data_IF_441869722500
#
_entry.id   IF_441869722500
#
_cell.length_a   1.000
_cell.length_b   1.000
_cell.length_c   1.000
_cell.angle_alpha   90.00
_cell.angle_beta   90.00
_cell.angle_gamma   90.00
#
_symmetry.space_group_name_H-M   'P 1'
#
loop_
_entity.id
_entity.type
_entity.pdbx_description
1 polymer ?
#
# COMPACT_ATOMS: atom_id res chain seq x y z
N UNK A 1 29.60 3.49 80.47
CA UNK A 1 29.66 2.20 79.76
C UNK A 1 28.74 2.26 78.89
N UNK A 2 29.48 2.06 77.52
CA UNK A 2 28.55 1.29 76.45
C UNK A 2 26.66 1.49 76.22
N UNK A 3 26.73 1.75 74.89
CA UNK A 3 27.16 1.82 73.55
C UNK A 3 26.35 2.50 72.53
N UNK A 4 26.92 3.11 71.49
CA UNK A 4 26.47 3.99 70.41
C UNK A 4 26.37 3.11 69.51
N UNK A 5 24.74 3.22 69.23
CA UNK A 5 24.18 2.44 67.96
C UNK A 5 24.20 3.39 66.90
N UNK A 6 24.63 2.98 65.88
CA UNK A 6 24.21 3.74 64.52
C UNK A 6 23.71 3.45 63.45
N UNK A 7 22.37 3.74 63.35
CA UNK A 7 21.70 3.41 62.14
C UNK A 7 22.16 4.39 61.09
N UNK A 8 21.94 3.06 60.27
CA UNK A 8 22.04 3.22 58.59
C UNK A 8 21.10 3.46 57.85
N UNK A 9 20.61 4.84 57.82
CA UNK A 9 19.47 4.86 56.63
C UNK A 9 19.74 4.73 55.30
N UNK A 10 19.31 4.12 54.98
CA UNK A 10 19.44 3.41 53.09
C UNK A 10 18.36 4.09 52.66
N UNK A 11 18.12 5.00 51.45
CA UNK A 11 16.74 5.79 51.46
C UNK A 11 16.97 5.00 49.80
N UNK A 12 15.95 3.96 49.79
CA UNK A 12 15.26 3.95 48.65
C UNK A 12 15.15 4.51 47.60
N UNK A 13 15.76 5.39 46.90
CA UNK A 13 15.18 6.25 45.37
C UNK A 13 14.18 4.70 44.42
N UNK A 14 13.38 4.99 44.54
CA UNK A 14 12.04 4.29 43.58
C UNK A 14 11.97 5.25 42.49
N UNK A 15 12.29 5.04 41.80
CA UNK A 15 12.55 5.72 40.13
C UNK A 15 10.58 5.22 39.95
N UNK A 16 9.89 6.08 39.82
CA UNK A 16 8.73 5.49 38.98
C UNK A 16 8.94 5.55 37.59
N UNK A 17 8.94 4.42 36.74
CA UNK A 17 9.10 4.72 35.41
C UNK A 17 7.65 4.82 34.53
N UNK A 18 6.96 5.79 34.88
CA UNK A 18 5.95 6.33 33.63
C UNK A 18 5.93 5.77 32.65
N UNK A 19 5.57 4.56 32.22
CA UNK A 19 5.13 3.80 31.02
C UNK A 19 4.38 4.76 30.30
N UNK A 20 4.24 6.25 29.66
CA UNK A 20 3.81 6.58 28.56
C UNK A 20 3.46 5.69 27.27
N UNK A 21 1.69 5.67 27.55
CA UNK A 21 1.26 4.52 26.60
C UNK A 21 1.53 5.50 25.39
N UNK A 22 2.99 5.39 24.10
CA UNK A 22 2.57 6.22 22.86
C UNK A 22 1.67 5.30 22.09
N UNK A 23 0.71 6.07 21.71
CA UNK A 23 -0.28 6.06 20.67
C UNK A 23 0.40 6.36 19.38
N UNK A 24 1.11 4.74 18.74
CA UNK A 24 1.65 5.11 18.22
C UNK A 24 0.77 5.72 16.70
N UNK A 25 0.91 6.78 16.21
CA UNK A 25 0.74 7.48 15.48
C UNK A 25 0.90 6.67 13.77
N UNK A 26 -0.32 6.21 12.93
CA UNK A 26 -0.06 5.81 11.97
C UNK A 26 0.30 6.63 10.87
N UNK A 27 1.30 6.83 10.83
CA UNK A 27 1.81 8.52 9.63
C UNK A 27 3.29 7.44 9.43
N UNK A 28 3.34 7.88 7.93
CA UNK A 28 4.80 7.92 8.08
C UNK A 28 6.03 8.68 8.45
N UNK A 29 6.96 8.36 8.43
CA UNK A 29 8.30 8.94 8.90
C UNK A 29 9.86 8.78 8.35
N UNK A 30 10.25 9.47 8.36
CA UNK A 30 11.69 9.63 7.45
C UNK A 30 12.46 8.67 8.05
N UNK A 31 12.61 8.24 6.83
CA UNK A 31 14.20 6.62 6.93
C UNK A 31 14.94 7.24 5.61
N UNK A 32 16.10 6.63 5.97
CA UNK A 32 17.21 6.16 5.39
C UNK A 32 17.26 4.54 4.68
N UNK A 33 17.30 4.34 3.49
CA UNK A 33 17.79 3.10 3.67
C UNK A 33 19.38 2.57 3.43
N UNK A 34 19.81 2.05 4.61
CA UNK A 34 21.28 1.80 4.85
C UNK A 34 21.94 1.05 3.53
N UNK A 35 21.18 0.03 2.74
CA UNK A 35 22.01 -0.55 1.96
C UNK A 35 21.62 0.39 0.49
N UNK A 36 20.78 1.13 0.08
CA UNK A 36 20.70 1.76 -0.89
C UNK A 36 20.89 3.89 -1.58
N UNK A 37 21.14 3.66 -0.02
CA UNK A 37 20.90 5.48 0.52
C UNK A 37 19.54 5.96 0.54
N UNK A 38 18.78 5.64 -0.41
CA UNK A 38 17.53 6.38 -0.50
C UNK A 38 17.00 6.41 0.98
N UNK A 39 16.36 7.87 0.33
CA UNK A 39 15.53 8.54 1.69
C UNK A 39 14.04 7.99 1.51
N UNK A 40 13.27 7.75 2.23
CA UNK A 40 11.66 7.33 1.86
C UNK A 40 10.89 7.95 3.22
N UNK A 41 9.44 8.32 2.74
CA UNK A 41 8.97 8.29 3.92
C UNK A 41 8.39 7.12 4.21
N UNK A 42 8.31 6.71 5.48
CA UNK A 42 8.18 5.23 5.93
C UNK A 42 6.99 4.86 6.92
N UNK A 43 6.24 4.12 6.49
CA UNK A 43 5.24 3.83 7.53
C UNK A 43 6.11 2.58 8.30
N UNK A 44 5.69 2.18 9.67
CA UNK A 44 6.29 1.45 10.13
C UNK A 44 5.20 0.59 10.98
N UNK A 45 4.92 -0.78 11.21
CA UNK A 45 3.72 -1.39 11.71
C UNK A 45 4.55 -1.96 12.83
N UNK A 46 4.75 -1.51 13.93
CA UNK A 46 5.37 -1.52 15.61
C UNK A 46 4.58 -3.15 16.03
N UNK A 47 3.50 -3.65 15.45
CA UNK A 47 2.81 -5.20 16.03
C UNK A 47 3.73 -5.86 14.71
N UNK A 48 4.01 -5.42 13.40
CA UNK A 48 3.91 -6.77 12.55
C UNK A 48 5.01 -6.50 11.67
N UNK A 49 5.89 -6.15 12.40
CA UNK A 49 7.55 -5.73 11.74
C UNK A 49 6.92 -5.02 9.97
N UNK A 50 5.73 -4.92 9.77
CA UNK A 50 5.87 -4.46 7.80
C UNK A 50 6.31 -3.11 8.03
N UNK A 51 6.71 -2.82 7.06
CA UNK A 51 7.01 -1.78 6.42
C UNK A 51 7.25 -1.40 5.01
N UNK A 52 6.15 -0.04 4.52
CA UNK A 52 6.21 0.33 3.50
C UNK A 52 6.81 1.87 3.17
N UNK A 53 7.95 2.47 2.42
CA UNK A 53 8.80 3.16 2.42
C UNK A 53 8.18 3.65 1.33
N UNK A 54 7.97 5.28 0.74
CA UNK A 54 7.94 5.90 -0.24
C UNK A 54 8.56 6.99 -0.99
N UNK A 55 9.47 7.29 -1.78
CA UNK A 55 9.95 8.33 -1.95
C UNK A 55 9.24 9.05 -3.32
N UNK A 56 9.93 10.04 -3.43
CA UNK A 56 8.95 10.73 -5.16
C UNK A 56 9.82 11.95 -5.10
N UNK A 57 9.60 12.01 -6.52
CA UNK A 57 10.18 13.16 -7.35
C UNK A 57 10.37 15.03 -6.63
N UNK A 58 10.97 15.68 -6.62
CA UNK A 58 11.02 17.19 -6.52
C UNK A 58 9.73 17.66 -7.64
N UNK A 59 10.35 17.32 -8.53
CA UNK A 59 9.28 17.41 -9.77
C UNK A 59 8.18 16.94 -9.80
N UNK A 60 7.08 17.25 -9.93
CA UNK A 60 6.03 15.98 -9.88
C UNK A 60 6.27 15.38 -11.19
N UNK A 61 6.29 13.64 -11.09
CA UNK A 61 5.84 12.68 -12.30
C UNK A 61 4.70 11.89 -12.25
N UNK A 62 4.53 11.22 -12.76
CA UNK A 62 3.56 10.14 -12.35
C UNK A 62 4.05 8.54 -11.63
N UNK A 63 5.50 8.70 -11.04
CA UNK A 63 6.23 7.80 -10.95
C UNK A 63 6.73 7.42 -9.31
N UNK A 64 7.25 6.83 -8.64
CA UNK A 64 7.60 6.55 -7.32
C UNK A 64 8.37 5.73 -7.07
N UNK A 65 9.40 5.77 -6.06
CA UNK A 65 10.24 4.31 -5.44
C UNK A 65 9.48 4.22 -3.95
N UNK A 66 9.47 2.70 -4.01
CA UNK A 66 8.56 2.18 -3.18
C UNK A 66 9.97 0.99 -2.64
N UNK A 67 9.21 0.70 -1.35
CA UNK A 67 10.36 -0.15 -0.31
C UNK A 67 9.31 -0.58 0.60
N UNK A 68 9.44 -2.22 -0.12
CA UNK A 68 8.44 -3.18 0.95
C UNK A 68 9.01 -4.37 2.10
N UNK A 69 9.04 -3.97 3.13
CA UNK A 69 9.77 -5.09 4.15
C UNK A 69 9.19 -5.57 5.25
N UNK A 70 8.86 -7.32 5.24
CA UNK A 70 8.40 -7.50 6.72
C UNK A 70 8.66 -8.70 6.78
N UNK A 71 8.79 -9.28 7.66
CA UNK A 71 9.48 -10.49 8.32
C UNK A 71 8.55 -11.86 7.78
N UNK A 72 9.29 -12.73 7.10
CA UNK A 72 8.78 -14.11 6.54
C UNK A 72 8.93 -15.47 7.67
N UNK A 73 7.90 -15.75 7.62
CA UNK A 73 8.03 -17.39 7.99
C UNK A 73 8.84 -18.26 7.41
N UNK A 74 9.94 -18.87 7.65
CA UNK A 74 10.73 -19.59 6.77
C UNK A 74 10.62 -20.24 5.50
N UNK A 75 10.96 -18.68 5.18
CA UNK A 75 10.36 -18.18 3.44
C UNK A 75 9.05 -17.98 2.84
N UNK A 76 7.81 -18.37 3.50
CA UNK A 76 6.48 -17.81 3.68
C UNK A 76 5.72 -16.82 4.26
N UNK A 77 4.97 -16.04 3.63
CA UNK A 77 4.44 -14.90 3.92
C UNK A 77 4.82 -14.07 2.50
N UNK A 78 3.39 -12.87 2.54
CA UNK A 78 3.23 -12.20 1.65
C UNK A 78 2.98 -10.93 2.12
N UNK A 79 3.57 -9.80 1.29
CA UNK A 79 3.13 -8.10 1.53
C UNK A 79 2.71 -7.67 0.27
N UNK A 80 1.77 -6.47 1.09
CA UNK A 80 1.25 -5.90 -0.06
C UNK A 80 0.58 -4.21 0.39
N UNK A 81 0.37 -3.51 -0.27
CA UNK A 81 -0.45 -2.02 -0.60
C UNK A 81 -0.89 -1.78 -1.11
N UNK A 82 -1.52 -0.93 -1.04
CA UNK A 82 -2.66 -0.12 -1.46
C UNK A 82 -2.53 1.48 -1.61
N UNK A 83 -2.65 2.02 -3.32
CA UNK A 83 -2.60 3.39 -3.35
C UNK A 83 -3.59 3.61 -2.61
N UNK A 84 -4.62 3.74 -1.32
CA UNK A 84 -5.32 4.35 -1.05
C UNK A 84 -5.53 3.51 0.21
N UNK A 85 -6.51 3.88 1.43
CA UNK A 85 -6.93 3.23 2.73
C UNK A 85 -7.99 1.41 2.34
N UNK A 86 -8.70 1.91 1.44
CA UNK A 86 -9.56 0.38 0.49
C UNK A 86 -8.52 -0.52 -0.14
N UNK A 87 -8.93 -1.72 0.11
CA UNK A 87 -8.66 -2.38 -0.58
C UNK A 87 -9.61 -2.66 -2.03
N UNK A 88 -10.64 -2.42 -2.68
CA UNK A 88 -11.13 -2.00 -3.90
C UNK A 88 -11.30 -1.89 -4.65
N UNK A 89 -10.21 -1.70 -5.64
CA UNK A 89 -10.78 -0.82 -6.90
C UNK A 89 -9.19 0.26 -6.94
N UNK A 90 -8.63 0.39 -6.20
CA UNK A 90 -6.89 1.55 -6.39
C UNK A 90 -6.11 0.22 -6.89
N UNK A 91 -5.03 0.55 -7.46
CA UNK A 91 -4.03 -0.46 -7.64
C UNK A 91 -3.22 -0.52 -6.33
N UNK A 92 -3.46 -2.44 -6.27
CA UNK A 92 -2.54 -2.86 -5.37
C UNK A 92 -1.68 -3.48 -5.94
N UNK A 93 0.02 -3.51 -4.97
CA UNK A 93 0.89 -4.12 -5.37
C UNK A 93 1.13 -5.57 -4.27
N UNK A 94 1.03 -6.71 -4.66
CA UNK A 94 1.71 -7.58 -3.44
C UNK A 94 3.08 -8.02 -3.90
N UNK A 95 4.13 -8.62 -3.18
CA UNK A 95 5.33 -9.16 -3.08
C UNK A 95 5.31 -10.22 -2.42
N UNK A 96 6.13 -11.32 -2.68
CA UNK A 96 6.68 -12.37 -1.56
C UNK A 96 7.71 -12.94 -2.30
N UNK A 97 8.35 -14.00 -1.32
CA UNK A 97 9.70 -14.70 -1.88
C UNK A 97 9.10 -16.08 -2.47
N UNK A 98 10.08 -16.56 -3.65
CA UNK A 98 9.96 -17.64 -4.16
C UNK A 98 11.53 -18.53 -4.17
N UNK A 99 11.87 -19.38 -3.33
CA UNK A 99 13.39 -19.78 -3.49
C UNK A 99 14.26 -18.81 -3.21
N UNK A 100 14.00 -17.75 -2.53
CA UNK A 100 15.00 -16.82 -2.51
C UNK A 100 14.85 -15.83 -2.91
N UNK A 101 13.97 -15.49 -3.96
CA UNK A 101 14.05 -14.83 -4.64
C UNK A 101 12.62 -13.90 -4.85
N UNK A 102 12.84 -12.30 -5.25
CA UNK A 102 11.43 -11.41 -4.96
C UNK A 102 10.48 -11.89 -5.97
N UNK A 103 8.98 -11.74 -6.04
CA UNK A 103 8.25 -12.19 -7.12
C UNK A 103 7.36 -10.97 -6.38
N UNK A 104 6.37 -10.36 -7.85
CA UNK A 104 5.58 -9.07 -7.24
C UNK A 104 4.65 -9.11 -8.51
N UNK A 105 3.42 -8.60 -8.18
CA UNK A 105 2.23 -8.30 -8.84
C UNK A 105 1.47 -7.38 -8.25
N UNK A 106 1.14 -6.22 -9.52
CA UNK A 106 0.34 -5.28 -9.03
C UNK A 106 -1.36 -6.18 -9.65
N UNK A 107 -1.90 -5.77 -8.49
CA UNK A 107 -3.46 -6.15 -8.50
C UNK A 107 -4.22 -5.42 -8.48
N UNK A 108 -5.72 -5.60 -8.85
CA UNK A 108 -6.81 -4.82 -8.71
C UNK A 108 -8.05 -6.35 -7.96
N UNK A 109 -8.41 -5.45 -6.16
CA UNK A 109 -10.00 -6.19 -5.90
C UNK A 109 -11.29 -5.50 -6.44
N UNK A 110 -12.01 -6.18 -6.61
CA UNK A 110 -13.35 -6.16 -6.80
C UNK A 110 -14.45 -6.49 -6.11
N UNK A 111 -13.83 -7.18 -4.72
CA UNK A 111 -14.72 -7.32 -3.80
C UNK A 111 -13.46 -8.06 -2.82
N UNK A 112 -14.13 -8.05 -1.26
CA UNK A 112 -13.16 -8.29 -0.15
C UNK A 112 -13.42 -9.93 0.01
N UNK A 113 -14.32 -10.79 -0.86
CA UNK A 113 -14.16 -12.36 -0.83
C UNK A 113 -13.31 -13.12 -1.52
N UNK A 114 -13.03 -12.46 -2.78
CA UNK A 114 -12.34 -12.86 -3.95
C UNK A 114 -10.49 -12.47 -3.79
N UNK A 115 -9.86 -13.82 -4.18
CA UNK A 115 -8.40 -13.09 -4.63
C UNK A 115 -8.06 -12.03 -5.85
N UNK A 116 -7.30 -10.71 -5.65
CA UNK A 116 -7.17 -10.02 -6.37
C UNK A 116 -6.48 -10.60 -7.61
N UNK A 117 -7.24 -10.19 -8.49
CA UNK A 117 -6.14 -10.83 -9.90
C UNK A 117 -4.99 -10.03 -10.39
N UNK A 118 -4.07 -10.18 -10.64
CA UNK A 118 -3.14 -9.69 -11.36
C UNK A 118 -3.47 -8.87 -12.35
N UNK A 119 -3.38 -7.36 -12.58
CA UNK A 119 -3.49 -6.76 -13.61
C UNK A 119 -2.22 -6.19 -14.46
N UNK A 120 -2.77 -5.64 -15.78
CA UNK A 120 -1.62 -4.60 -16.60
C UNK A 120 -2.16 -3.42 -16.79
N UNK A 121 -1.40 -2.66 -17.24
CA UNK A 121 -1.97 -0.73 -17.49
C UNK A 121 -0.47 -0.27 -17.93
N UNK A 122 -0.32 1.02 -18.10
CA UNK A 122 1.00 1.65 -18.25
C UNK A 122 1.43 2.49 -17.15
N UNK A 123 1.67 1.16 -16.52
CA UNK A 123 2.41 1.12 -15.10
C UNK A 123 3.17 -0.26 -15.07
N UNK A 124 4.38 0.19 -14.41
CA UNK A 124 5.48 -1.08 -14.57
C UNK A 124 6.44 -1.22 -13.02
N UNK A 125 6.69 -2.19 -12.47
CA UNK A 125 7.76 -2.55 -11.46
C UNK A 125 8.83 -2.46 -11.52
N UNK A 126 9.71 -1.75 -11.31
CA UNK A 126 11.46 -2.03 -11.93
C UNK A 126 12.14 -2.11 -10.61
N UNK A 127 12.98 -3.75 -10.38
CA UNK A 127 13.69 -3.96 -9.53
C UNK A 127 14.81 -3.01 -8.95
N UNK A 128 15.03 -2.48 -7.74
CA UNK A 128 16.39 -1.62 -7.33
C UNK A 128 16.98 -3.25 -7.06
N UNK A 129 17.96 -3.96 -7.54
CA UNK A 129 18.43 -4.63 -6.56
C UNK A 129 19.48 -4.61 -5.85
N UNK A 130 20.04 -3.62 -5.41
CA UNK A 130 20.87 -3.28 -4.18
C UNK A 130 19.97 -3.53 -2.86
N UNK A 131 18.25 -2.73 -3.37
CA UNK A 131 17.38 -2.53 -1.90
C UNK A 131 16.61 -3.71 -1.90
N UNK A 132 17.12 -5.13 -2.79
CA UNK A 132 16.24 -5.94 -3.12
C UNK A 132 16.74 -7.52 -2.06
N UNK A 133 16.02 -7.85 -1.20
CA UNK A 133 16.35 -9.84 -1.13
C UNK A 133 15.21 -10.28 0.17
N UNK A 134 15.53 -11.66 -0.03
CA UNK A 134 14.25 -12.69 0.37
C UNK A 134 15.55 -13.62 0.90
N UNK A 135 15.07 -13.85 2.22
CA UNK A 135 15.36 -14.64 2.63
C UNK A 135 14.79 -15.48 3.63
N UNK A 136 15.09 -16.76 4.46
CA UNK A 136 14.13 -17.52 5.12
C UNK A 136 12.95 -16.57 6.34
N UNK A 137 13.53 -15.32 6.80
CA UNK A 137 12.91 -14.55 8.12
C UNK A 137 12.57 -13.00 7.78
N UNK A 138 13.44 -12.84 6.38
CA UNK A 138 13.21 -11.30 6.00
C UNK A 138 12.69 -10.64 4.66
N UNK A 139 11.81 -10.46 4.23
CA UNK A 139 11.64 -9.70 2.75
C UNK A 139 11.80 -8.80 2.82
N UNK A 140 12.83 -7.82 1.63
CA UNK A 140 13.04 -6.47 1.09
C UNK A 140 12.93 -6.75 0.13
N UNK A 141 12.05 -5.16 -0.78
CA UNK A 141 11.66 -5.22 -2.30
C UNK A 141 11.69 -4.04 -2.17
N UNK A 142 12.78 -3.03 -2.99
CA UNK A 142 12.94 -1.72 -3.53
C UNK A 142 12.87 -1.87 -4.91
N UNK A 143 11.97 -1.14 -5.56
CA UNK A 143 11.23 -0.78 -6.84
C UNK A 143 10.97 0.98 -6.96
N UNK A 144 11.35 1.15 -8.70
CA UNK A 144 10.31 2.30 -9.42
C UNK A 144 9.31 1.71 -9.53
N UNK A 145 8.24 2.41 -9.37
CA UNK A 145 6.67 2.14 -9.74
C UNK A 145 6.60 3.28 -10.81
N UNK A 146 6.61 2.84 -12.15
CA UNK A 146 6.92 3.71 -12.90
C UNK A 146 5.69 4.14 -13.35
N UNK A 147 5.11 5.74 -13.69
CA UNK A 147 3.67 5.55 -14.01
C UNK A 147 2.52 5.03 -12.94
N UNK A 148 2.90 4.76 -11.74
CA UNK A 148 1.68 4.31 -11.28
C UNK A 148 1.27 5.52 -10.01
N UNK A 149 1.45 6.29 -10.34
CA UNK A 149 0.50 7.75 -9.95
C UNK A 149 -0.27 8.28 -10.80
N UNK A 150 -1.88 8.14 -10.89
CA UNK A 150 -2.81 8.40 -11.56
C UNK A 150 -3.96 8.42 -11.36
N UNK A 151 -5.35 9.16 -11.27
CA UNK A 151 -5.95 9.14 -10.61
C UNK A 151 -7.22 7.96 -10.86
N UNK A 152 -6.81 7.44 -11.80
CA UNK A 152 -7.59 6.16 -12.69
C UNK A 152 -7.09 4.46 -11.86
N UNK A 153 -5.86 4.95 -11.00
CA UNK A 153 -5.45 3.69 -10.37
C UNK A 153 -5.71 3.91 -8.68
N UNK A 154 -6.20 5.28 -8.51
CA UNK A 154 -6.39 5.89 -7.07
C UNK A 154 -5.98 6.85 -6.26
N UNK A 155 -4.77 7.38 -6.81
CA UNK A 155 -3.87 8.22 -6.26
C UNK A 155 -2.91 9.10 -7.55
N UNK A 156 -3.54 9.91 -8.06
CA UNK A 156 -2.89 11.18 -8.88
C UNK A 156 -1.77 11.82 -8.32
N UNK A 157 -0.71 11.95 -9.62
CA UNK A 157 0.56 13.04 -9.31
C UNK A 157 0.10 14.55 -8.28
N UNK A 158 -1.16 14.83 -8.59
CA UNK A 158 -1.15 16.14 -7.44
C UNK A 158 -1.69 16.02 -6.32
N UNK A 159 -1.87 14.68 -5.71
CA UNK A 159 -2.71 14.15 -4.44
C UNK A 159 -0.91 14.11 -3.20
N UNK A 160 0.67 13.98 -4.16
CA UNK A 160 1.24 14.03 -3.57
C UNK A 160 2.06 15.17 -3.16
N UNK A 161 1.04 16.39 -3.32
CA UNK A 161 1.49 17.59 -2.78
C UNK A 161 1.23 17.68 -0.77
N UNK A 162 0.44 16.43 -0.48
CA UNK A 162 -0.12 16.25 0.85
C UNK A 162 0.28 14.84 1.46
N UNK A 163 -0.72 14.83 2.09
CA UNK A 163 -0.92 14.06 3.47
C UNK A 163 -2.61 13.39 2.53
N UNK A 164 -1.67 11.99 2.15
CA UNK A 164 -3.11 10.96 1.35
C UNK A 164 -2.95 9.47 2.30
N UNK A 165 -4.28 9.06 2.78
CA UNK A 165 -4.33 7.66 3.22
C UNK A 165 -4.01 6.23 2.42
N UNK A 166 -3.15 5.40 2.52
CA UNK A 166 -2.88 4.32 2.08
C UNK A 166 -3.10 3.09 2.57
N UNK A 167 -3.15 2.28 2.10
CA UNK A 167 -3.45 0.92 2.76
C UNK A 167 -2.09 -0.39 2.79
N UNK A 168 -2.36 -1.24 3.67
CA UNK A 168 -1.00 -2.23 3.37
C UNK A 168 -1.94 -3.08 4.86
N UNK A 169 -1.29 -4.94 4.10
CA UNK A 169 -1.38 -6.04 4.11
C UNK A 169 -0.26 -6.74 4.22
N UNK A 170 -0.52 -7.70 5.16
CA UNK A 170 0.71 -8.83 5.65
C UNK A 170 0.05 -10.47 6.18
N UNK A 171 0.69 -11.19 5.52
CA UNK A 171 -0.06 -12.92 5.92
C UNK A 171 1.57 -13.36 5.87
N UNK A 172 1.40 -14.15 6.92
CA UNK A 172 2.62 -15.46 6.83
C UNK A 172 2.60 -16.70 6.53
N UNK A 173 1.53 -16.67 5.64
CA UNK A 173 1.22 -18.00 4.70
C UNK A 173 2.17 -17.93 3.62
N UNK A 174 2.70 -19.47 2.85
CA UNK A 174 2.41 -19.13 1.50
C UNK A 174 1.57 -19.05 0.58
N UNK A 175 2.10 -18.57 -0.20
CA UNK A 175 0.94 -18.14 -1.42
C UNK A 175 0.77 -19.42 -2.78
N UNK A 176 -0.34 -19.59 -2.72
CA UNK A 176 -0.45 -20.64 -4.15
C UNK A 176 0.46 -20.34 -5.24
N UNK A 177 1.28 -21.40 -5.74
CA UNK A 177 1.94 -20.72 -6.84
C UNK A 177 3.42 -19.74 -6.63
N UNK A 178 3.81 -19.94 -5.78
CA UNK A 178 4.37 -18.65 -6.26
C UNK A 178 5.53 -18.29 -6.82
N UNK A 179 6.22 -19.26 -8.30
CA UNK A 179 6.62 -18.92 -8.62
C UNK A 179 6.02 -18.07 -10.38
N UNK A 180 4.56 -17.62 -10.11
CA UNK A 180 4.26 -16.91 -10.78
C UNK A 180 3.37 -15.79 -10.25
N UNK A 181 3.52 -14.54 -11.46
CA UNK A 181 3.27 -13.40 -10.39
C UNK A 181 1.27 -13.32 -10.42
N UNK A 182 0.98 -14.35 -10.78
CA UNK A 182 -0.66 -14.61 -10.85
C UNK A 182 -1.20 -15.44 -9.28
N UNK A 183 -0.52 -15.62 -8.69
CA UNK A 183 -0.48 -16.51 -7.20
C UNK A 183 -1.31 -16.29 -6.28
N UNK A 184 -1.84 -17.27 -5.97
CA UNK A 184 -3.26 -17.29 -5.16
C UNK A 184 -2.83 -16.63 -3.77
N UNK A 185 -3.15 -15.62 -3.29
CA UNK A 185 -2.70 -15.10 -2.27
C UNK A 185 -3.82 -15.67 -1.12
N UNK A 186 -3.37 -16.19 -0.03
CA UNK A 186 -4.51 -16.39 1.44
C UNK A 186 -4.66 -14.99 1.93
N UNK A 187 -5.53 -15.10 3.01
CA UNK A 187 -5.99 -13.74 3.43
C UNK A 187 -4.60 -13.25 4.66
N UNK A 188 -4.81 -12.21 4.74
CA UNK A 188 -3.68 -11.24 5.16
C UNK A 188 -3.58 -11.40 6.51
N UNK A 189 -3.63 -12.39 7.15
CA UNK A 189 -3.42 -13.28 8.98
C UNK A 189 -3.03 -12.35 9.74
N UNK A 190 -1.96 -11.67 9.30
CA UNK A 190 -0.89 -11.04 10.30
C UNK A 190 -1.39 -9.64 10.37
N UNK A 191 -2.04 -9.25 9.67
CA UNK A 191 -2.77 -7.72 9.68
C UNK A 191 -2.69 -6.84 8.45
N UNK A 192 -3.49 -5.48 8.63
CA UNK A 192 -4.08 -4.87 7.39
C UNK A 192 -4.27 -3.76 8.25
N UNK A 193 -4.95 -2.46 7.31
CA UNK A 193 -5.55 -1.37 7.07
C UNK A 193 -4.41 0.19 7.09
N UNK A 194 -5.55 1.49 7.21
CA UNK A 194 -4.74 2.46 6.53
C UNK A 194 -3.42 2.81 7.73
N UNK A 195 -3.18 3.38 7.05
CA UNK A 195 -1.74 4.65 7.38
C UNK A 195 -2.13 6.36 6.46
N UNK A 196 -1.87 7.60 7.30
CA UNK A 196 -0.98 8.58 6.54
C UNK A 196 0.32 8.39 5.84
N UNK A 197 0.22 8.88 4.63
CA UNK A 197 1.22 8.71 3.86
C UNK A 197 1.60 9.99 3.37
N UNK A 198 2.65 11.07 4.75
CA UNK A 198 3.08 12.41 4.25
C UNK A 198 4.08 12.64 3.01
N UNK A 199 3.27 12.57 1.48
CA UNK A 199 3.72 12.52 0.42
C UNK A 199 4.08 13.84 -0.01
N UNK A 200 4.16 15.04 0.61
CA UNK A 200 4.64 16.05 0.40
C UNK A 200 6.00 16.77 1.39
N UNK A 201 6.45 15.25 1.90
CA UNK A 201 7.93 14.90 2.70
C UNK A 201 8.41 14.05 2.45
N UNK A 202 8.03 13.06 0.98
CA UNK A 202 8.71 11.65 0.76
C UNK A 202 9.41 12.36 -1.16
N UNK A 203 9.32 14.12 -1.00
CA UNK A 203 10.10 14.38 -2.20
C UNK A 203 11.44 14.81 -2.33
N UNK A 204 12.49 14.11 -3.01
CA UNK A 204 13.28 14.07 -3.00
C UNK A 204 14.31 14.62 -4.43
N UNK A 205 15.49 15.25 -4.47
CA UNK A 205 15.77 16.02 -5.28
C UNK A 205 16.47 14.81 -6.19
N UNK A 206 17.06 13.50 -5.22
CA UNK A 206 17.65 12.92 -5.71
C UNK A 206 16.96 11.43 -6.17
N UNK A 207 15.81 11.67 -6.36
CA UNK A 207 14.91 10.69 -6.90
C UNK A 207 15.36 10.63 -8.28
N UNK A 208 15.61 11.22 -9.39
CA UNK A 208 16.56 10.53 -10.81
C UNK A 208 18.03 9.57 -10.80
N UNK A 209 18.12 10.09 -9.50
CA UNK A 209 19.44 8.85 -9.69
C UNK A 209 19.03 8.04 -9.13
N UNK A 210 18.55 7.74 -8.05
CA UNK A 210 18.02 6.71 -7.30
C UNK A 210 16.86 5.87 -8.52
N UNK A 211 16.19 6.35 -9.28
CA UNK A 211 15.28 5.77 -10.11
C UNK A 211 15.94 5.34 -11.27
N UNK A 212 17.31 5.83 -11.53
CA UNK A 212 18.23 5.21 -12.75
C UNK A 212 19.10 3.82 -11.76
N UNK A 213 18.70 3.47 -10.71
CA UNK A 213 19.38 2.24 -10.02
C UNK A 213 18.50 0.70 -10.27
N UNK A 214 17.31 1.58 -11.34
CA UNK A 214 16.60 0.47 -11.27
C UNK A 214 16.29 -0.48 -12.93
N UNK A 215 16.32 -1.49 -12.77
CA UNK A 215 16.27 -2.78 -13.59
C UNK A 215 15.49 -3.00 -14.54
N UNK A 216 15.59 -3.66 -15.19
CA UNK A 216 14.18 -3.99 -16.87
C UNK A 216 12.91 -3.97 -15.78
N UNK A 217 11.89 -3.50 -16.40
CA UNK A 217 10.62 -3.53 -16.15
C UNK A 217 9.70 -5.27 -15.93
N UNK A 218 9.14 -5.67 -14.97
CA UNK A 218 8.52 -7.22 -14.23
C UNK A 218 7.86 -6.69 -15.91
N UNK A 219 7.65 -8.16 -16.50
CA UNK A 219 6.46 -8.85 -17.31
C UNK A 219 5.71 -9.24 -16.16
N UNK A 220 3.88 -8.84 -16.35
CA UNK A 220 2.98 -9.24 -16.27
C UNK A 220 2.81 -10.64 -16.46
N UNK A 221 2.01 -12.04 -15.78
CA UNK A 221 1.81 -13.00 -16.35
C UNK A 221 0.74 -12.63 -17.52
N UNK A 222 1.17 -14.06 -18.23
CA UNK A 222 0.17 -13.75 -19.64
C UNK A 222 -1.23 -13.43 -19.72
N UNK A 223 -2.13 -13.73 -18.75
CA UNK A 223 -3.38 -13.99 -18.24
C UNK A 223 -3.48 -12.41 -17.69
N UNK A 224 -2.78 -11.85 -17.21
CA UNK A 224 -2.84 -10.68 -16.36
C UNK A 224 -4.19 -9.56 -16.84
N UNK A 225 -5.30 -9.31 -16.70
CA UNK A 225 -6.21 -8.50 -17.15
C UNK A 225 -6.07 -7.05 -16.98
N UNK A 226 -6.82 -6.14 -18.12
CA UNK A 226 -6.38 -4.98 -18.12
C UNK A 226 -6.72 -3.95 -16.93
N UNK A 227 -6.66 -3.58 -16.12
CA UNK A 227 -6.76 -2.33 -14.94
C UNK A 227 -8.18 -1.87 -14.91
N UNK A 228 -9.17 -2.22 -14.17
CA UNK A 228 -10.74 -1.04 -14.77
C UNK A 228 -10.29 0.62 -13.62
N UNK A 229 -10.33 1.62 -14.70
CA UNK A 229 -11.04 2.93 -13.43
C UNK A 229 -11.56 2.97 -12.93
N UNK A 230 -11.45 3.20 -11.88
CA UNK A 230 -12.43 3.80 -10.49
C UNK A 230 -13.47 4.90 -11.57
N UNK A 231 -14.15 4.37 -12.07
CA UNK A 231 -15.56 5.38 -12.55
C UNK A 231 -16.21 5.70 -11.47
N UNK A 232 -15.85 7.16 -11.10
CA UNK A 232 -16.70 7.56 -9.91
C UNK A 232 -18.16 7.05 -9.94
N UNK A 233 -18.79 6.83 -9.26
CA UNK A 233 -20.63 5.98 -9.24
C UNK A 233 -20.86 7.39 -9.03
N UNK A 234 -21.16 8.15 -10.26
CA UNK A 234 -22.01 9.57 -10.05
C UNK A 234 -23.36 8.32 -8.82
N UNK A 235 -23.61 8.72 -8.03
CA UNK A 235 -24.74 8.96 -7.42
C UNK A 235 -25.82 9.18 -8.15
N UNK A 236 -26.72 8.40 -8.53
CA UNK A 236 -27.97 8.58 -9.25
C UNK A 236 -28.76 10.05 -9.49
N UNK A 237 -28.40 10.40 -10.83
CA UNK A 237 -30.04 11.51 -10.65
C UNK A 237 -31.12 10.68 -10.56
N UNK A 238 -31.81 11.66 -9.29
CA UNK A 238 -32.95 11.33 -8.73
C UNK A 238 -33.70 12.28 -10.07
N UNK A 239 -34.69 11.68 -10.48
CA UNK A 239 -35.96 11.60 -10.54
C UNK A 239 -36.30 12.89 -11.86
N UNK A 240 -35.94 13.14 -13.11
CA UNK A 240 -37.00 14.45 -13.28
C UNK A 240 -38.63 14.09 -13.40
N UNK A 241 -39.06 13.87 -12.89
CA UNK A 241 -40.92 14.13 -13.10
C UNK A 241 -41.14 15.67 -14.05
N UNK A 242 -41.26 14.85 -15.42
CA UNK A 242 -42.12 15.33 -16.21
C UNK A 242 -43.37 15.89 -16.04
N UNK A 243 -43.11 17.34 -15.76
CA UNK A 243 -44.69 18.36 -15.70
C UNK A 243 -45.59 17.79 -16.82
N UNK A 244 -46.63 17.11 -16.53
CA UNK A 244 -47.55 17.16 -17.38
C UNK A 244 -48.49 18.18 -17.96
N UNK A 245 -48.73 19.16 -19.24
CA UNK A 245 -50.05 19.65 -19.24
C UNK A 245 -51.02 18.75 -19.46
N UNK A 246 -52.58 19.48 -18.76
CA UNK A 246 -53.49 18.38 -19.45
C UNK A 246 -53.89 19.33 -20.71
N UNK A 247 -55.01 18.90 -21.17
CA UNK A 247 -56.32 19.36 -21.82
C UNK A 247 -56.80 18.80 -23.07
N UNK A 248 -57.79 18.25 -23.15
CA UNK A 248 -58.67 18.56 -23.95
C UNK A 248 -58.17 17.29 -25.18
N UNK A 249 -58.80 16.77 -26.27
CA UNK A 249 -59.95 16.32 -26.48
C UNK A 249 -60.43 15.23 -27.40
N UNK A 250 -61.68 14.95 -27.61
CA UNK A 250 -62.24 14.51 -28.83
C UNK A 250 -61.73 12.96 -29.25
N UNK A 251 -62.45 11.74 -29.04
CA UNK A 251 -63.87 11.21 -30.10
C UNK A 251 -63.13 11.28 -31.50
N UNK A 252 -62.98 9.88 -32.18
CA UNK A 252 -64.33 8.93 -33.05
C UNK A 252 -63.18 7.93 -33.46
N UNK A 253 -63.99 6.72 -33.19
CA UNK A 253 -64.72 6.16 -33.98
C UNK A 253 -63.85 5.91 -35.17
N UNK A 254 -63.24 4.34 -35.62
CA UNK A 254 -63.77 3.63 -36.59
C UNK A 254 -63.01 2.20 -36.74
N UNK A 255 -63.78 0.99 -36.97
CA UNK A 255 -63.39 -0.06 -37.97
C UNK A 255 -62.63 -1.63 -37.30
N UNK A 256 -63.46 -2.38 -37.13
CA UNK A 256 -64.06 -3.46 -37.85
C UNK A 256 -63.04 -4.67 -38.16
N UNK A 257 -62.64 -5.45 -37.52
CA UNK A 257 -62.81 -7.30 -37.53
C UNK A 257 -62.28 -7.94 -36.56
#
# INVERSE_FOLDING_TARGET
MWSVSYIFMYTAFYAALISKCFCQKKVTATFTDPSTGITFERFFGVKTSFSFGIALPETANNSFIGQLTFPLNDGAGWGGWSLTDDMEGPLLMAAWADGGKVVSSFRQAFNEDDNPPEVTGNFRARPIAAGTSANSSLFTYTFLCEGCLDDALGLGAAATSGTVKMGWALSSEKVGNPASPAAILNFHNRGFGGFQARLAQAKNRKFDEWAAMAGPPLAPATNASPITSKKKKNKGNKGNKGEGPGNASDDDSDDDD
#
